data_IF_919135818024
#
_entry.id   IF_919135818024
#
_cell.length_a   1.000
_cell.length_b   1.000
_cell.length_c   1.000
_cell.angle_alpha   90.00
_cell.angle_beta   90.00
_cell.angle_gamma   90.00
#
_symmetry.space_group_name_H-M   'P 1'
#
loop_
_entity.id
_entity.type
_entity.pdbx_description
1 polymer ?
#
# COMPACT_ATOMS: atom_id res chain seq x y z
N UNK A 1 -12.03 4.69 -11.74
CA UNK A 1 -12.27 6.32 -11.24
C UNK A 1 -10.67 6.37 -10.93
N UNK A 2 -9.83 7.64 -11.27
CA UNK A 2 -8.22 6.90 -10.97
C UNK A 2 -8.38 8.51 -9.80
N UNK A 3 -8.37 8.27 -8.67
CA UNK A 3 -8.34 8.45 -7.62
C UNK A 3 -6.57 9.25 -7.70
N UNK A 4 -6.95 10.45 -8.50
CA UNK A 4 -5.49 11.58 -8.24
C UNK A 4 -5.51 12.26 -7.13
N UNK A 5 -4.84 11.73 -6.19
CA UNK A 5 -4.73 12.44 -4.97
C UNK A 5 -3.08 12.77 -4.62
N UNK A 6 -3.38 14.20 -4.31
CA UNK A 6 -1.76 14.54 -3.68
C UNK A 6 -1.91 14.48 -2.48
N UNK A 7 -1.54 12.98 -2.32
CA UNK A 7 -0.61 12.75 -0.87
C UNK A 7 0.49 12.19 -0.69
N UNK A 8 1.71 12.91 -0.09
CA UNK A 8 2.59 11.76 -0.18
C UNK A 8 2.59 10.16 0.60
N UNK A 9 1.27 9.99 0.96
CA UNK A 9 0.55 9.01 1.19
C UNK A 9 -0.67 8.56 0.22
N UNK A 10 -0.81 7.10 -0.15
CA UNK A 10 -1.95 6.51 -0.10
C UNK A 10 -2.78 5.66 0.44
N UNK A 11 -3.74 5.78 0.72
CA UNK A 11 -4.85 4.71 1.57
C UNK A 11 -5.94 4.68 0.43
N UNK A 12 -5.64 3.43 0.29
CA UNK A 12 -7.09 2.82 -0.20
C UNK A 12 -7.78 2.09 0.56
N UNK A 13 -9.14 2.64 0.72
CA UNK A 13 -10.70 2.11 1.16
C UNK A 13 -10.74 2.21 1.88
N UNK A 14 -10.97 3.51 3.28
CA UNK A 14 -11.82 3.14 4.56
C UNK A 14 -12.85 3.20 4.50
N UNK A 15 -13.69 1.49 5.63
CA UNK A 15 -15.08 1.28 5.34
C UNK A 15 -15.48 1.91 6.66
N UNK A 16 -15.75 3.05 6.56
CA UNK A 16 -16.60 3.47 7.74
C UNK A 16 -18.06 3.40 6.12
N UNK A 17 -19.21 2.57 6.84
CA UNK A 17 -20.07 2.62 6.33
C UNK A 17 -20.92 3.61 5.45
N UNK A 18 -20.57 4.61 5.44
CA UNK A 18 -20.72 5.85 4.53
C UNK A 18 -20.16 6.68 3.21
N UNK A 19 -18.80 5.96 3.64
CA UNK A 19 -17.77 7.23 2.43
C UNK A 19 -17.48 5.68 1.05
N UNK A 20 -16.95 4.84 1.51
CA UNK A 20 -16.73 3.96 0.27
C UNK A 20 -16.84 2.28 0.06
N UNK A 21 -17.13 2.09 -1.09
CA UNK A 21 -17.28 0.28 -2.02
C UNK A 21 -16.22 -0.22 -2.04
N UNK A 22 -15.88 -1.36 -2.11
CA UNK A 22 -14.94 -1.87 -2.78
C UNK A 22 -14.05 -1.17 -4.17
N UNK A 23 -12.81 -1.08 -3.63
CA UNK A 23 -11.64 -1.02 -5.17
C UNK A 23 -10.96 -2.08 -5.94
N UNK A 24 -11.88 -2.46 -7.12
CA UNK A 24 -11.77 -3.78 -8.04
C UNK A 24 -10.97 -3.65 -8.94
N UNK A 25 -10.32 -2.49 -9.51
CA UNK A 25 -9.27 -2.31 -10.62
C UNK A 25 -8.15 -0.81 -10.21
N UNK A 26 -7.38 -0.75 -9.44
CA UNK A 26 -6.48 0.16 -9.19
C UNK A 26 -5.27 -0.20 -9.18
N UNK A 27 -4.75 1.45 -10.30
CA UNK A 27 -3.50 0.91 -10.81
C UNK A 27 -2.99 2.22 -10.28
N UNK A 28 -1.79 1.76 -9.45
CA UNK A 28 -0.96 3.17 -9.12
C UNK A 28 0.80 2.86 -9.65
N UNK A 29 0.68 4.21 -10.76
CA UNK A 29 2.05 4.00 -11.86
C UNK A 29 2.71 4.91 -12.47
N UNK A 30 4.41 5.03 -12.42
CA UNK A 30 4.97 5.96 -12.84
C UNK A 30 5.52 7.51 -11.94
N UNK A 31 4.79 6.93 -10.76
CA UNK A 31 4.83 8.18 -9.36
C UNK A 31 6.73 7.94 -8.77
N UNK A 32 6.82 9.33 -8.66
CA UNK A 32 8.09 9.19 -7.51
C UNK A 32 7.60 9.52 -5.94
N UNK A 33 7.97 8.79 -5.07
CA UNK A 33 7.23 9.16 -3.37
C UNK A 33 8.95 9.62 -3.08
N UNK A 34 8.69 10.75 -1.99
CA UNK A 34 10.15 10.98 -1.62
C UNK A 34 9.44 11.73 -0.08
N UNK A 35 10.40 10.64 0.87
CA UNK A 35 10.50 11.01 1.92
C UNK A 35 8.56 10.88 2.08
N UNK A 36 8.15 10.11 2.35
CA UNK A 36 6.71 9.85 2.69
C UNK A 36 6.36 9.50 4.06
N UNK A 37 5.84 9.12 4.58
CA UNK A 37 5.01 8.66 6.10
C UNK A 37 6.30 9.39 6.54
N UNK A 38 6.61 10.56 6.97
CA UNK A 38 7.04 11.60 7.93
C UNK A 38 6.66 11.57 9.54
N UNK A 39 5.17 11.02 9.79
CA UNK A 39 5.00 10.93 10.91
C UNK A 39 3.86 9.99 11.08
N UNK A 40 3.46 9.20 12.16
CA UNK A 40 2.28 8.18 12.47
C UNK A 40 0.93 8.98 11.84
N UNK A 41 0.06 8.34 11.59
CA UNK A 41 -1.28 8.89 11.48
C UNK A 41 -2.06 7.27 12.24
N UNK A 42 -3.32 7.67 12.10
CA UNK A 42 -4.02 6.35 11.60
C UNK A 42 -4.38 5.92 10.49
N UNK A 43 -4.45 4.35 10.87
CA UNK A 43 -4.56 4.02 9.05
C UNK A 43 -3.14 3.84 8.24
N UNK A 44 -2.15 4.37 8.50
CA UNK A 44 -1.20 4.13 7.96
C UNK A 44 -0.23 3.72 8.25
N UNK A 45 -0.10 2.33 7.72
CA UNK A 45 0.87 1.24 8.16
C UNK A 45 2.06 1.26 6.94
N UNK A 46 1.92 1.78 5.81
CA UNK A 46 3.53 2.18 4.76
C UNK A 46 2.77 2.94 4.02
N UNK A 47 3.73 3.68 3.05
CA UNK A 47 3.81 4.58 2.21
C UNK A 47 2.37 4.34 1.66
N UNK A 48 1.86 3.16 0.88
CA UNK A 48 0.93 2.85 0.52
C UNK A 48 -0.08 1.64 1.34
N UNK A 49 -1.01 2.00 2.14
CA UNK A 49 -1.94 1.40 3.20
C UNK A 49 -3.02 1.41 1.91
N UNK A 50 -3.84 -0.18 1.84
CA UNK A 50 -4.60 -0.60 1.82
C UNK A 50 -5.24 -1.36 2.58
N UNK A 51 -6.27 -0.31 3.44
CA UNK A 51 -6.77 -1.00 4.45
C UNK A 51 -8.41 -0.85 4.88
N UNK A 52 -8.60 -2.21 4.28
CA UNK A 52 -10.39 -1.79 4.74
C UNK A 52 -10.43 -2.70 6.40
N UNK A 53 -11.66 -1.82 6.64
CA UNK A 53 -11.86 -2.66 7.61
C UNK A 53 -12.69 -3.92 7.78
N UNK A 54 -12.06 -5.13 7.85
CA UNK A 54 -12.62 -6.25 8.23
C UNK A 54 -12.86 -7.04 9.64
N UNK A 55 -14.15 -6.49 10.27
CA UNK A 55 -14.64 -7.56 11.41
C UNK A 55 -14.17 -9.12 12.01
N UNK A 56 -14.10 -9.50 10.88
CA UNK A 56 -13.80 -10.98 10.77
C UNK A 56 -12.95 -11.47 9.81
N UNK A 57 -11.55 -11.09 10.10
CA UNK A 57 -10.40 -11.05 8.96
C UNK A 57 -10.20 -12.75 8.47
N UNK A 58 -9.68 -13.33 10.01
CA UNK A 58 -9.48 -14.62 10.06
C UNK A 58 -10.55 -15.82 9.04
N UNK A 59 -11.80 -15.72 9.26
CA UNK A 59 -13.01 -16.22 8.49
C UNK A 59 -13.25 -15.84 7.41
N UNK A 60 -12.30 -14.87 7.10
CA UNK A 60 -12.90 -14.19 5.62
C UNK A 60 -13.09 -15.25 4.20
N UNK A 61 -13.87 -14.78 3.80
CA UNK A 61 -14.45 -16.03 2.92
C UNK A 61 -13.94 -15.19 1.82
N UNK A 62 -14.49 -13.69 1.24
CA UNK A 62 -14.48 -13.00 0.25
C UNK A 62 -13.43 -11.86 -0.15
N UNK A 63 -12.39 -11.52 -0.13
CA UNK A 63 -11.50 -10.75 -0.46
C UNK A 63 -12.31 -9.10 -0.66
N UNK A 64 -11.81 -7.98 -0.18
CA UNK A 64 -12.71 -6.66 -0.03
C UNK A 64 -12.64 -6.15 -1.43
N UNK A 65 -10.81 -6.23 -1.29
CA UNK A 65 -10.17 -5.37 -3.05
C UNK A 65 -9.73 -6.16 -4.03
N UNK A 66 -9.91 -5.92 -4.96
CA UNK A 66 -9.43 -6.56 -6.22
C UNK A 66 -8.47 -5.71 -7.24
N UNK A 67 -7.74 -6.29 -7.48
CA UNK A 67 -7.26 -6.03 -8.62
C UNK A 67 -5.49 -4.67 -8.80
N UNK A 68 -5.53 -4.66 -7.89
CA UNK A 68 -4.33 -3.48 -7.46
C UNK A 68 -3.07 -3.90 -7.89
N UNK A 69 -2.95 -3.12 -8.68
CA UNK A 69 -1.49 -3.13 -9.35
C UNK A 69 -0.24 -1.71 -8.93
N UNK A 70 0.40 -2.05 -8.50
CA UNK A 70 1.56 -0.94 -8.38
C UNK A 70 3.08 -1.01 -9.21
N UNK A 71 3.13 -0.36 -9.87
CA UNK A 71 3.78 -0.67 -10.82
C UNK A 71 5.19 0.74 -11.63
N UNK A 72 6.31 0.64 -11.55
CA UNK A 72 7.28 1.09 -12.33
C UNK A 72 7.23 2.79 -11.35
N UNK A 73 6.75 2.63 -10.17
CA UNK A 73 7.36 3.64 -9.14
C UNK A 73 8.35 3.41 -8.33
N UNK A 74 8.90 4.88 -8.38
CA UNK A 74 10.18 5.35 -7.49
C UNK A 74 9.83 5.79 -6.28
N UNK A 75 10.30 5.24 -4.80
CA UNK A 75 9.82 5.31 -3.91
C UNK A 75 11.65 5.77 -3.27
N UNK A 76 11.97 7.12 -2.94
CA UNK A 76 13.22 7.85 -2.30
C UNK A 76 12.99 7.45 -0.51
N UNK A 77 12.90 7.24 0.34
CA UNK A 77 12.60 6.62 1.64
C UNK A 77 13.81 6.53 2.57
N UNK A 78 13.40 7.05 3.88
CA UNK A 78 13.76 6.92 5.43
C UNK A 78 13.62 5.87 6.39
N UNK A 79 12.51 5.02 5.69
CA UNK A 79 11.71 4.03 6.72
C UNK A 79 11.41 3.16 5.45
N UNK A 80 11.34 1.91 5.86
CA UNK A 80 11.21 0.85 5.12
C UNK A 80 9.79 0.33 4.79
N UNK A 81 8.87 0.61 5.36
CA UNK A 81 7.31 0.95 4.59
C UNK A 81 6.91 1.02 3.57
N UNK A 82 6.83 0.22 3.09
CA UNK A 82 6.59 0.99 1.27
C UNK A 82 4.85 0.76 0.86
N UNK A 83 4.73 -0.88 1.10
CA UNK A 83 3.35 -1.12 0.57
C UNK A 83 2.84 -2.06 1.86
N UNK A 84 1.71 -1.58 2.55
CA UNK A 84 0.55 -2.38 3.61
C UNK A 84 -1.03 -2.97 2.59
N UNK A 85 -1.15 -4.50 2.96
CA UNK A 85 -1.92 -4.78 1.94
C UNK A 85 -2.68 -5.45 2.82
N UNK A 86 -4.17 -5.32 3.23
CA UNK A 86 -5.77 -6.01 3.95
C UNK A 86 -6.49 -6.29 2.90
N UNK A 87 -6.86 -7.67 2.77
CA UNK A 87 -8.05 -8.16 2.08
C UNK A 87 -7.85 -7.98 0.49
N UNK A 88 -6.56 -8.66 -0.47
CA UNK A 88 -6.99 -8.13 -1.46
C UNK A 88 -6.67 -9.65 -2.26
N UNK A 89 -7.30 -9.53 -3.60
CA UNK A 89 -7.31 -10.76 -4.45
C UNK A 89 -6.77 -9.98 -5.72
N UNK A 90 -5.90 -10.45 -6.18
CA UNK A 90 -4.88 -9.66 -7.15
C UNK A 90 -4.52 -8.58 -7.12
N UNK A 91 -2.88 -8.87 -6.65
CA UNK A 91 -2.01 -8.03 -6.06
C UNK A 91 -0.82 -7.69 -7.00
N UNK A 92 -0.47 -6.75 -7.27
CA UNK A 92 0.97 -7.07 -8.49
C UNK A 92 1.91 -5.62 -7.96
N UNK A 93 2.96 -6.31 -7.51
CA UNK A 93 3.75 -4.94 -7.18
C UNK A 93 5.32 -5.45 -8.41
N UNK A 94 5.54 -4.61 -9.30
CA UNK A 94 6.09 -5.28 -10.59
C UNK A 94 6.87 -3.91 -11.10
N UNK A 95 8.59 -3.89 -11.05
CA UNK A 95 8.91 -2.84 -11.54
C UNK A 95 9.93 -1.84 -11.00
N UNK A 96 9.24 -1.81 -9.75
CA UNK A 96 9.34 -0.61 -8.65
C UNK A 96 10.69 -0.46 -8.21
N UNK A 97 11.56 0.63 -7.71
CA UNK A 97 13.01 1.13 -7.40
C UNK A 97 12.32 1.72 -5.86
N UNK A 98 13.28 1.10 -4.73
CA UNK A 98 13.23 1.79 -3.97
C UNK A 98 14.65 2.05 -3.34
N UNK A 99 14.72 3.07 -2.75
CA UNK A 99 16.47 3.91 -2.35
C UNK A 99 15.93 4.14 -1.13
N UNK A 100 17.10 3.87 -0.14
CA UNK A 100 16.98 4.07 1.35
C UNK A 100 17.94 5.20 1.11
N UNK A 101 17.54 6.22 1.94
CA UNK A 101 18.48 7.50 2.56
C UNK A 101 18.31 7.76 4.14
N UNK A 102 18.86 8.80 4.64
CA UNK A 102 19.10 8.74 6.16
C UNK A 102 18.63 10.26 6.39
N UNK A 103 17.80 10.63 5.65
CA UNK A 103 17.15 12.17 5.73
C UNK A 103 16.41 12.06 7.17
N UNK A 104 15.76 10.94 7.76
CA UNK A 104 15.14 11.03 8.94
C UNK A 104 15.41 9.81 9.73
N UNK A 105 15.40 10.01 10.78
CA UNK A 105 15.53 8.69 11.56
C UNK A 105 14.29 7.90 11.48
N UNK A 106 14.27 6.68 10.89
CA UNK A 106 13.31 5.37 11.06
C UNK A 106 12.99 5.11 12.46
N UNK A 107 10.82 5.04 12.58
CA UNK A 107 10.34 5.44 13.37
C UNK A 107 9.43 4.25 13.43
N UNK A 108 8.91 3.96 12.59
CA UNK A 108 7.82 3.43 12.09
C UNK A 108 7.43 1.66 12.85
N UNK A 109 6.95 0.56 13.47
CA UNK A 109 6.94 -0.12 13.90
C UNK A 109 6.87 -1.26 12.42
N UNK A 110 6.34 -1.27 11.57
CA UNK A 110 6.40 -1.95 10.58
C UNK A 110 8.12 -2.05 9.97
N UNK A 111 8.38 -3.29 9.81
CA UNK A 111 9.98 -3.66 9.49
C UNK A 111 10.03 -4.61 8.55
N UNK A 112 8.74 -4.73 7.59
CA UNK A 112 8.61 -5.39 6.16
C UNK A 112 8.18 -4.04 5.68
N UNK A 113 8.76 -3.93 3.92
CA UNK A 113 9.02 -3.40 2.75
C UNK A 113 7.54 -3.00 2.29
N UNK A 114 6.55 -4.82 2.17
CA UNK A 114 5.71 -5.33 2.00
C UNK A 114 4.96 -6.31 3.00
N UNK A 115 4.23 -5.93 3.59
CA UNK A 115 3.52 -6.37 4.58
C UNK A 115 1.74 -6.83 3.90
N UNK A 116 1.68 -7.82 4.00
CA UNK A 116 0.31 -8.67 3.26
C UNK A 116 -0.45 -9.38 4.99
N UNK A 117 -2.15 -9.31 4.49
CA UNK A 117 -2.89 -9.74 5.71
C UNK A 117 -3.74 -9.81 5.22
N UNK A 118 -4.67 -11.52 4.87
CA UNK A 118 -5.64 -12.12 3.51
C UNK A 118 -4.96 -11.56 2.35
N UNK A 119 -3.56 -11.43 1.71
CA UNK A 119 -3.72 -11.69 0.36
C UNK A 119 -4.13 -12.76 -0.34
N UNK A 120 -3.75 -12.48 -1.54
CA UNK A 120 -3.67 -13.84 -2.60
C UNK A 120 -3.49 -13.45 -4.28
N UNK A 121 -3.22 -14.46 -4.79
CA UNK A 121 -3.05 -14.42 -6.45
C UNK A 121 -1.94 -12.94 -6.73
N UNK A 122 -0.96 -13.29 -5.84
CA UNK A 122 0.17 -11.57 -5.98
C UNK A 122 1.22 -12.30 -6.92
N UNK A 123 2.00 -11.09 -7.62
CA UNK A 123 2.92 -11.26 -8.49
C UNK A 123 3.77 -10.15 -8.28
N UNK A 124 5.01 -10.05 -7.81
CA UNK A 124 5.92 -9.51 -7.23
C UNK A 124 7.24 -10.03 -8.26
N UNK A 125 7.65 -8.75 -8.82
CA UNK A 125 8.70 -8.91 -9.95
C UNK A 125 9.43 -7.87 -10.05
N UNK A 126 11.08 -8.09 -10.60
CA UNK A 126 11.65 -6.83 -11.29
C UNK A 126 11.21 -5.72 -10.29
N UNK A 127 11.61 -5.65 -8.82
CA UNK A 127 11.64 -4.68 -8.57
C UNK A 127 13.16 -4.59 -8.17
N UNK A 128 13.67 -3.39 -7.63
CA UNK A 128 14.81 -2.91 -6.92
C UNK A 128 14.74 -3.14 -5.26
N UNK A 129 15.40 -3.05 -4.44
CA UNK A 129 15.52 -2.58 -3.37
C UNK A 129 16.88 -2.24 -3.04
#
# INVERSE_FOLDING_TARGET
MVKKVHFNLIDIGHADEFETGACTDVIIRNNRFVNALTNMFQFTNAIISIYPEIPDLVNQKKYFHKNIVIVNNQFDTFDQPIVYAKSVAGFTFKGNTIKHNHNYKAFHWNRSPLLFERVKDTAISGNSF
#
